data_IF_545197810985
#
_entry.id   IF_545197810985
#
_cell.length_a   1.000
_cell.length_b   1.000
_cell.length_c   1.000
_cell.angle_alpha   90.00
_cell.angle_beta   90.00
_cell.angle_gamma   90.00
#
_symmetry.space_group_name_H-M   'P 1'
#
loop_
_entity.id
_entity.type
_entity.pdbx_description
1 polymer ?
#
# COMPACT_ATOMS: atom_id res chain seq x y z
N UNK A 1 22.77 -4.19 4.61
CA UNK A 1 24.10 -4.56 3.93
C UNK A 1 24.12 -3.47 2.66
N UNK A 2 25.36 -3.53 2.31
CA UNK A 2 26.31 -2.80 0.99
C UNK A 2 26.39 -4.41 0.20
N UNK A 3 26.02 -3.81 -1.23
CA UNK A 3 26.34 -4.38 -2.20
C UNK A 3 26.40 -3.30 -3.50
N UNK A 4 27.48 -3.80 -4.27
CA UNK A 4 27.37 -3.36 -5.31
C UNK A 4 26.32 -4.16 -6.84
N UNK A 5 26.04 -3.44 -7.53
CA UNK A 5 25.47 -4.20 -8.50
C UNK A 5 25.08 -3.30 -10.10
N UNK A 6 25.07 -3.93 -10.95
CA UNK A 6 24.82 -3.22 -11.99
C UNK A 6 23.06 -3.09 -12.74
N UNK A 7 22.78 -1.79 -12.73
CA UNK A 7 21.59 -1.76 -12.84
C UNK A 7 20.91 -0.86 -14.08
N UNK A 8 20.25 -1.08 -14.57
CA UNK A 8 19.31 -0.29 -15.60
C UNK A 8 19.10 0.91 -15.08
N UNK A 9 19.73 1.91 -15.21
CA UNK A 9 19.66 3.45 -14.90
C UNK A 9 18.26 3.89 -15.26
N UNK A 10 17.75 4.05 -16.31
CA UNK A 10 16.38 4.28 -17.27
C UNK A 10 15.38 3.57 -16.79
N UNK A 11 15.41 2.42 -16.36
CA UNK A 11 14.30 1.77 -15.42
C UNK A 11 14.38 2.29 -13.90
N UNK A 12 15.37 2.49 -13.45
CA UNK A 12 15.25 2.60 -11.95
C UNK A 12 14.95 4.49 -11.70
N UNK A 13 15.37 5.31 -12.72
CA UNK A 13 14.55 6.95 -12.99
C UNK A 13 13.05 6.76 -13.31
N UNK A 14 12.49 5.73 -13.52
CA UNK A 14 10.94 5.89 -13.77
C UNK A 14 10.71 5.69 -13.26
N UNK A 15 11.19 4.50 -12.52
CA UNK A 15 10.30 3.68 -11.05
C UNK A 15 10.46 4.77 -10.12
N UNK A 16 11.23 5.43 -9.86
CA UNK A 16 11.43 6.46 -8.71
C UNK A 16 10.41 7.57 -8.97
N UNK A 17 10.48 8.24 -10.51
CA UNK A 17 9.28 9.18 -11.02
C UNK A 17 7.79 8.92 -10.84
N UNK A 18 7.72 7.12 -10.91
CA UNK A 18 5.90 6.87 -10.52
C UNK A 18 5.94 6.52 -9.04
N UNK A 19 6.42 6.20 -8.42
CA UNK A 19 6.87 5.91 -6.87
C UNK A 19 7.21 7.40 -5.98
N UNK A 20 7.64 8.04 -6.45
CA UNK A 20 8.33 9.25 -6.38
C UNK A 20 9.53 8.95 -4.49
N UNK A 21 10.15 7.54 -4.84
CA UNK A 21 11.01 7.86 -4.25
C UNK A 21 12.23 8.54 -3.98
N UNK A 22 13.10 8.71 -3.46
CA UNK A 22 14.00 9.90 -2.79
C UNK A 22 15.04 8.57 -3.32
N UNK A 23 15.52 7.91 -2.99
CA UNK A 23 16.65 7.03 -2.58
C UNK A 23 16.63 5.81 -3.98
N UNK A 24 17.93 5.46 -4.68
CA UNK A 24 17.79 4.29 -5.37
C UNK A 24 17.64 2.88 -4.84
N UNK A 25 18.45 3.42 -3.30
CA UNK A 25 17.94 1.90 -2.06
C UNK A 25 16.49 1.58 -2.07
N UNK A 26 15.64 2.51 -1.84
CA UNK A 26 14.26 2.22 -1.39
C UNK A 26 13.37 2.11 -2.58
N UNK A 27 13.97 2.39 -3.88
CA UNK A 27 13.35 1.60 -5.07
C UNK A 27 13.56 0.35 -5.31
N UNK A 28 14.92 0.19 -5.01
CA UNK A 28 14.88 -1.28 -4.95
C UNK A 28 14.60 -2.38 -3.87
N UNK A 29 14.46 -1.63 -2.96
CA UNK A 29 13.85 -2.44 -1.61
C UNK A 29 12.47 -2.62 -1.89
N UNK A 30 11.80 -1.28 -2.69
CA UNK A 30 10.71 -1.88 -2.49
C UNK A 30 10.15 -2.49 -3.84
N UNK A 31 10.71 -2.14 -5.14
CA UNK A 31 9.98 -3.45 -6.02
C UNK A 31 11.28 -4.79 -6.06
N UNK A 32 11.77 -4.68 -4.78
CA UNK A 32 11.58 -6.29 -4.61
C UNK A 32 10.76 -6.96 -3.69
N UNK A 33 10.48 -5.86 -2.54
CA UNK A 33 8.96 -6.08 -2.04
C UNK A 33 7.88 -6.39 -3.07
N UNK A 34 7.56 -6.06 -3.99
CA UNK A 34 6.55 -5.72 -4.85
C UNK A 34 6.49 -7.30 -5.25
N UNK A 35 7.20 -7.62 -5.91
CA UNK A 35 7.86 -9.13 -6.38
C UNK A 35 7.49 -9.85 -5.61
N UNK A 36 8.13 -10.12 -4.33
CA UNK A 36 7.44 -11.21 -3.36
C UNK A 36 6.51 -10.93 -3.32
N UNK A 37 5.62 -10.02 -3.42
CA UNK A 37 4.08 -9.84 -2.81
C UNK A 37 3.11 -10.32 -3.95
N UNK A 38 3.79 -9.85 -5.48
CA UNK A 38 3.25 -10.34 -6.19
C UNK A 38 3.00 -11.81 -6.80
N UNK A 39 4.12 -12.39 -5.80
CA UNK A 39 4.32 -14.04 -5.94
C UNK A 39 3.71 -14.60 -4.84
N UNK A 40 3.65 -14.39 -4.01
CA UNK A 40 2.37 -14.83 -2.67
C UNK A 40 1.13 -14.48 -3.13
N UNK A 41 1.15 -13.55 -3.44
CA UNK A 41 -0.39 -13.33 -4.48
C UNK A 41 -0.79 -14.17 -5.10
N UNK A 42 0.17 -14.01 -6.09
CA UNK A 42 -0.19 -15.50 -7.06
C UNK A 42 -0.15 -16.85 -6.48
N UNK A 43 0.42 -17.17 -6.08
CA UNK A 43 0.23 -18.48 -5.31
C UNK A 43 -0.98 -19.17 -4.56
N UNK A 44 -1.15 -17.82 -3.48
CA UNK A 44 -2.58 -18.11 -2.72
C UNK A 44 -3.67 -17.79 -3.63
N UNK A 45 -4.19 -17.34 -5.07
CA UNK A 45 -4.70 -17.35 -5.31
C UNK A 45 -5.06 -18.49 -6.86
N UNK A 46 -3.58 -19.05 -7.08
CA UNK A 46 -3.77 -20.52 -7.68
C UNK A 46 -4.40 -21.68 -6.89
N UNK A 47 -4.42 -21.38 -5.63
CA UNK A 47 -5.30 -22.27 -4.67
C UNK A 47 -6.36 -22.21 -5.08
N UNK A 48 -6.90 -21.01 -4.84
CA UNK A 48 -8.51 -20.98 -5.63
C UNK A 48 -8.79 -19.85 -5.77
N UNK A 49 -9.10 -19.43 -6.62
CA UNK A 49 -9.85 -17.86 -7.19
C UNK A 49 -11.16 -17.89 -6.76
N UNK A 50 -11.17 -17.14 -5.65
CA UNK A 50 -13.08 -16.31 -5.14
C UNK A 50 -13.60 -16.20 -6.61
N UNK A 51 -14.75 -16.31 -6.79
CA UNK A 51 -15.63 -16.17 -7.65
C UNK A 51 -16.31 -14.81 -7.65
N UNK A 52 -16.75 -14.28 -8.24
CA UNK A 52 -17.32 -12.30 -8.45
C UNK A 52 -18.56 -12.76 -7.45
N UNK A 53 -19.20 -13.88 -6.85
CA UNK A 53 -19.80 -13.53 -6.27
C UNK A 53 -19.64 -14.34 -4.76
N UNK A 54 -18.38 -14.71 -4.67
CA UNK A 54 -17.85 -14.89 -3.32
C UNK A 54 -17.39 -13.62 -3.17
N UNK A 55 -16.48 -13.35 -3.71
CA UNK A 55 -16.16 -11.63 -3.45
C UNK A 55 -17.22 -10.35 -3.05
N UNK A 56 -18.25 -10.25 -3.54
CA UNK A 56 -19.53 -9.85 -3.39
C UNK A 56 -19.87 -9.93 -1.92
N UNK A 57 -20.16 -11.14 -1.98
CA UNK A 57 -20.65 -11.66 -0.12
C UNK A 57 -19.38 -11.82 0.47
N UNK A 58 -18.38 -11.70 0.40
CA UNK A 58 -17.45 -11.51 1.40
C UNK A 58 -17.98 -10.04 2.45
N UNK A 59 -18.03 -8.93 2.05
CA UNK A 59 -18.79 -7.99 2.59
C UNK A 59 -19.36 -8.39 4.05
N UNK A 60 -19.65 -8.34 4.94
CA UNK A 60 -20.94 -7.69 5.81
C UNK A 60 -21.58 -6.91 5.51
N UNK A 61 -23.12 -7.55 5.28
CA UNK A 61 -24.19 -6.83 4.57
C UNK A 61 -24.21 -5.35 5.54
N UNK A 62 -24.24 -5.84 6.31
CA UNK A 62 -24.31 -4.71 7.94
C UNK A 62 -23.05 -3.48 8.30
N UNK A 63 -22.32 -3.84 6.99
CA UNK A 63 -21.09 -2.72 7.29
C UNK A 63 -20.96 -1.18 6.39
N UNK A 64 -21.78 -0.56 7.02
CA UNK A 64 -21.80 0.94 6.31
C UNK A 64 -20.45 1.84 7.10
N UNK A 65 -20.30 2.16 5.59
CA UNK A 65 -18.36 2.77 5.35
C UNK A 65 -19.06 4.14 5.70
N UNK A 66 -20.25 4.74 5.27
CA UNK A 66 -20.62 6.07 5.26
C UNK A 66 -21.11 6.42 6.78
N UNK A 67 -21.46 5.85 7.50
CA UNK A 67 -22.02 5.77 9.08
C UNK A 67 -20.46 5.80 9.77
N UNK A 68 -19.58 4.82 9.52
CA UNK A 68 -18.16 4.89 10.07
C UNK A 68 -17.47 5.93 9.76
N UNK A 69 -17.67 6.47 8.40
CA UNK A 69 -16.58 7.67 8.47
C UNK A 69 -17.20 9.20 9.13
N UNK A 70 -18.64 8.88 8.92
CA UNK A 70 -19.18 9.87 10.08
C UNK A 70 -18.57 10.00 11.33
N UNK A 71 -18.31 8.52 12.08
CA UNK A 71 -18.14 8.28 13.31
C UNK A 71 -16.92 8.78 13.82
N UNK A 72 -15.95 8.52 13.00
CA UNK A 72 -14.33 9.47 12.82
C UNK A 72 -14.25 10.69 13.01
N UNK A 73 -15.18 11.43 13.48
CA UNK A 73 -14.66 12.80 13.99
C UNK A 73 -13.64 12.90 14.15
N UNK A 74 -12.60 14.01 13.67
CA UNK A 74 -11.25 14.61 14.26
C UNK A 74 -11.32 14.50 15.63
N UNK A 75 -10.26 14.02 16.10
CA UNK A 75 -9.96 14.48 17.50
C UNK A 75 -10.11 16.07 18.08
N UNK A 76 -10.80 16.26 18.63
CA UNK A 76 -10.67 17.97 18.94
C UNK A 76 -9.32 17.80 19.58
N UNK A 77 -8.80 18.57 18.44
CA UNK A 77 -7.34 18.95 18.81
C UNK A 77 -8.04 20.53 19.95
N UNK A 78 -7.48 19.95 20.84
CA UNK A 78 -7.15 21.13 22.00
C UNK A 78 -6.09 22.13 21.83
N UNK A 79 -6.12 23.14 21.01
CA UNK A 79 -6.15 24.20 20.76
C UNK A 79 -5.60 24.71 22.06
N UNK A 80 -4.72 24.41 22.91
CA UNK A 80 -4.11 25.74 23.98
C UNK A 80 -3.66 26.47 22.91
N UNK A 81 -4.44 27.74 23.18
CA UNK A 81 -3.83 28.94 22.41
C UNK A 81 -3.19 29.42 23.77
N UNK A 82 -2.19 29.23 23.60
CA UNK A 82 -1.27 30.24 24.69
C UNK A 82 -1.34 31.73 25.00
N UNK A 83 -2.09 31.65 26.19
CA UNK A 83 -2.06 33.04 27.13
C UNK A 83 -1.23 33.72 26.78
N UNK A 84 -1.58 35.16 26.00
CA UNK A 84 -0.62 36.18 25.89
C UNK A 84 -0.48 36.78 27.46
#
# INVERSE_FOLDING_TARGET
MKMTMSINEALLARVMKITGFKTKTETVEFALREAERHKKLSEFLSRRKPTAREWKNSLDPAYDFMALRLADLPGKDRVKRGSR
#
